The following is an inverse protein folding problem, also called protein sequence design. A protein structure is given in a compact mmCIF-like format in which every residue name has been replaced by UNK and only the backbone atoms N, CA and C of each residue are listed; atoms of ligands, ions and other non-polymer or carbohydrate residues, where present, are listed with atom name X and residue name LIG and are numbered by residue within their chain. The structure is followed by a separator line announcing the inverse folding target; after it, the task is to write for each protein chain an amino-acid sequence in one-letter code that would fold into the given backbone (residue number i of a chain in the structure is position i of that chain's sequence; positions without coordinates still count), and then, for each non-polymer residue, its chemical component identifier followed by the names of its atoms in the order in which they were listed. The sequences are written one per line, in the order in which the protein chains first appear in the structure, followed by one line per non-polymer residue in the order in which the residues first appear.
data_IF_500916878762
#
_entry.id   IF_500916878762
#
_cell.length_a   1.000
_cell.length_b   1.000
_cell.length_c   1.000
_cell.angle_alpha   90.00
_cell.angle_beta   90.00
_cell.angle_gamma   90.00
#
_symmetry.space_group_name_H-M   'P 1'
#
loop_
_entity.id
_entity.type
_entity.pdbx_description
1 polymer ?
#
# COMPACT_ATOMS: atom_id res chain seq x y z
N UNK A 1 0.50 10.23 2.43
CA UNK A 1 0.49 11.60 1.96
C UNK A 1 1.81 12.14 2.83
N UNK A 2 2.57 12.97 2.55
CA UNK A 2 3.73 13.41 3.28
C UNK A 2 3.71 14.38 3.88
N UNK A 3 2.33 15.01 4.00
CA UNK A 3 1.98 16.68 4.42
C UNK A 3 1.43 15.90 5.80
N UNK A 4 1.21 15.11 6.33
CA UNK A 4 1.01 14.72 7.80
C UNK A 4 2.49 14.36 8.30
N UNK A 5 3.74 13.66 7.61
CA UNK A 5 5.02 13.48 8.20
C UNK A 5 5.73 14.92 8.07
N UNK A 6 6.45 14.80 8.65
CA UNK A 6 8.06 15.93 8.46
C UNK A 6 8.93 15.06 7.37
N UNK A 7 9.78 15.55 6.91
CA UNK A 7 10.94 15.15 6.31
C UNK A 7 11.75 13.45 6.19
N UNK A 8 12.25 13.38 7.45
CA UNK A 8 12.57 12.30 7.77
C UNK A 8 11.87 10.80 7.88
N UNK A 9 10.83 11.15 8.31
CA UNK A 9 9.73 10.04 8.31
C UNK A 9 8.82 9.83 6.92
N UNK A 10 8.34 10.97 6.31
CA UNK A 10 8.44 10.86 5.05
C UNK A 10 9.32 10.31 4.15
N UNK A 11 10.14 10.18 4.43
CA UNK A 11 11.59 9.49 3.31
C UNK A 11 11.41 8.23 4.04
N UNK A 12 11.51 7.76 5.16
CA UNK A 12 11.79 6.31 5.83
C UNK A 12 10.41 5.61 5.30
N UNK A 13 9.03 6.11 5.55
CA UNK A 13 7.78 5.68 4.72
C UNK A 13 8.18 5.23 3.23
N UNK A 14 8.82 6.22 2.61
CA UNK A 14 8.97 6.10 0.99
C UNK A 14 10.05 4.90 0.74
N UNK A 15 10.73 4.53 1.67
CA UNK A 15 12.05 3.51 1.40
C UNK A 15 11.17 2.62 2.30
N UNK A 16 10.25 2.12 2.94
CA UNK A 16 9.65 0.94 3.41
C UNK A 16 8.43 0.45 2.65
N UNK A 17 7.99 1.09 1.76
CA UNK A 17 6.95 1.16 0.78
C UNK A 17 7.72 0.20 -0.44
N UNK A 18 8.69 0.80 -1.08
CA UNK A 18 10.16 0.53 -2.21
C UNK A 18 10.28 -0.54 -2.07
N UNK A 19 10.62 -0.72 -0.47
CA UNK A 19 11.40 -2.34 -0.33
C UNK A 19 10.16 -3.07 -0.14
N UNK A 20 8.45 -2.95 0.55
CA UNK A 20 7.84 -3.78 0.26
C UNK A 20 7.17 -4.23 -0.92
N UNK A 21 7.50 -3.27 -2.06
CA UNK A 21 7.59 -3.69 -3.29
C UNK A 21 8.09 -4.96 -4.09
N UNK A 22 9.25 -4.55 -3.86
CA UNK A 22 10.54 -5.32 -4.32
C UNK A 22 10.22 -6.59 -3.55
N UNK A 23 9.96 -6.69 -2.03
CA UNK A 23 9.95 -8.41 -1.60
C UNK A 23 8.58 -8.90 -2.25
N UNK A 24 7.64 -8.29 -2.28
CA UNK A 24 6.24 -9.16 -2.94
C UNK A 24 5.67 -9.03 -4.43
N UNK A 25 6.59 -8.91 -5.27
CA UNK A 25 6.75 -9.05 -6.50
C UNK A 25 5.84 -7.85 -7.29
N UNK A 26 7.19 -6.15 -7.20
CA UNK A 26 6.18 -5.27 -7.87
C UNK A 26 5.79 -5.35 -8.89
N UNK A 27 5.80 -6.13 -10.04
CA UNK A 27 5.19 -6.26 -11.19
C UNK A 27 3.52 -6.47 -11.00
N UNK A 28 2.83 -6.83 -9.61
CA UNK A 28 1.68 -6.30 -9.33
C UNK A 28 1.09 -5.83 -8.30
N UNK A 29 1.89 -4.82 -7.85
CA UNK A 29 1.59 -3.63 -6.89
C UNK A 29 2.22 -2.66 -7.15
N UNK A 30 1.09 -0.91 -6.88
CA UNK A 30 1.55 0.16 -7.33
C UNK A 30 1.21 0.91 -5.98
N UNK A 31 2.32 1.60 -6.34
CA UNK A 31 2.44 2.83 -4.84
C UNK A 31 2.52 4.07 -5.76
N UNK A 32 1.72 5.16 -5.34
CA UNK A 32 1.41 6.74 -5.72
C UNK A 32 1.06 7.75 -4.56
N UNK A 33 1.80 8.77 -4.97
CA UNK A 33 1.75 9.68 -3.99
C UNK A 33 0.12 10.52 -4.09
N UNK A 34 -0.51 10.26 -3.32
CA UNK A 34 -1.91 10.80 -2.64
C UNK A 34 -2.34 11.65 -1.46
N UNK A 35 -2.41 13.19 -2.03
CA UNK A 35 -1.95 13.89 -0.79
C UNK A 35 -3.39 14.35 -0.09
N UNK A 36 -4.73 13.69 -0.57
CA UNK A 36 -6.09 13.81 -0.08
C UNK A 36 -5.93 12.77 0.97
N UNK A 37 -5.39 12.04 0.68
CA UNK A 37 -5.10 10.76 2.20
C UNK A 37 -5.16 11.25 3.58
N UNK A 38 -6.29 11.08 4.53
CA UNK A 38 -5.95 11.40 5.66
C UNK A 38 -5.28 10.94 6.93
N UNK A 39 -4.52 9.81 6.14
CA UNK A 39 -3.91 8.86 6.55
C UNK A 39 -2.20 9.11 5.73
N UNK A 40 -0.82 8.47 6.38
CA UNK A 40 0.64 8.54 6.06
C UNK A 40 0.15 7.17 4.49
N UNK A 41 -0.39 6.37 4.96
CA UNK A 41 -0.29 5.33 3.69
C UNK A 41 -1.71 4.69 3.57
N UNK A 42 -2.46 4.20 2.68
CA UNK A 42 -3.86 3.29 2.68
C UNK A 42 -3.00 2.50 1.59
N UNK A 43 -3.47 1.23 1.88
CA UNK A 43 -3.20 0.19 1.28
C UNK A 43 -5.05 -0.53 0.42
N UNK A 44 -4.77 -0.72 -0.57
CA UNK A 44 -5.95 -1.22 -1.60
C UNK A 44 -6.35 -2.57 -2.24
N UNK A 45 -6.89 -2.95 -2.33
CA UNK A 45 -6.67 -4.40 -3.50
C UNK A 45 -8.68 -4.30 -4.01
N UNK A 46 -9.10 -4.68 -4.65
CA UNK A 46 -10.55 -4.94 -5.24
C UNK A 46 -11.72 -5.05 -4.05
N UNK A 47 -12.30 -3.97 -4.37
CA UNK A 47 -13.12 -3.58 -2.75
C UNK A 47 -12.94 -3.52 -1.27
N UNK A 48 -11.01 -3.41 -1.36
CA UNK A 48 -10.61 -3.59 0.19
C UNK A 48 -9.84 -2.29 0.49
N UNK A 49 -9.90 -1.64 1.37
CA UNK A 49 -9.39 -0.33 1.89
C UNK A 49 -8.56 -0.36 3.17
N UNK A 50 -7.31 -0.60 3.46
CA UNK A 50 -6.87 -0.48 4.51
C UNK A 50 -6.08 0.40 4.44
N UNK A 51 -6.44 1.85 6.22
CA UNK A 51 -5.58 2.71 6.06
C UNK A 51 -4.63 2.59 7.12
N UNK A 52 -3.68 3.28 7.46
CA UNK A 52 -2.76 2.94 8.03
C UNK A 52 -1.96 4.25 8.87
N UNK A 53 -2.24 4.64 10.11
CA UNK A 53 -1.06 6.05 10.47
C UNK A 53 0.15 5.56 10.29
N UNK A 54 0.38 4.43 10.83
CA UNK A 54 2.03 4.11 10.21
C UNK A 54 2.43 2.72 9.70
N UNK A 55 3.17 2.87 8.40
CA UNK A 55 3.34 1.63 7.91
C UNK A 55 3.75 0.77 8.60
N UNK A 56 3.21 -0.63 9.00
CA UNK A 56 3.41 -1.70 9.47
C UNK A 56 4.40 -3.39 8.24
N UNK A 57 5.09 -2.75 7.59
CA UNK A 57 5.64 -4.08 6.11
C UNK A 57 5.19 -5.46 6.62
N UNK A 58 4.67 -6.03 8.01
CA UNK A 58 4.10 -7.24 7.60
C UNK A 58 2.68 -7.15 7.93
N UNK A 59 1.93 -6.26 8.33
CA UNK A 59 0.74 -5.95 8.02
C UNK A 59 0.31 -5.50 6.02
N UNK A 60 1.28 -4.91 5.41
CA UNK A 60 1.28 -4.57 4.32
C UNK A 60 1.63 -6.33 3.63
N UNK A 61 2.51 -7.11 3.87
CA UNK A 61 3.01 -8.13 3.10
C UNK A 61 1.62 -9.39 3.56
N UNK A 62 1.17 -8.98 4.78
CA UNK A 62 -0.33 -9.98 4.63
C UNK A 62 -1.67 -9.64 3.90
N UNK A 63 -1.63 -8.41 3.71
CA UNK A 63 -2.60 -7.36 3.22
C UNK A 63 -2.45 -8.13 1.66
N UNK A 64 -1.29 -7.71 1.19
CA UNK A 64 -1.07 -8.30 -0.40
C UNK A 64 -1.38 -9.55 -0.21
N UNK A 65 -0.72 -10.69 0.35
CA UNK A 65 -0.87 -11.98 0.19
C UNK A 65 -2.51 -12.36 -0.09
N UNK A 66 -3.28 -11.79 1.03
CA UNK A 66 -4.45 -11.93 1.28
C UNK A 66 -5.41 -11.79 0.07
N UNK A 67 -4.86 -10.84 -0.97
CA UNK A 67 -5.73 -10.02 -1.80
C UNK A 67 -4.97 -9.82 -3.15
N UNK A 68 -4.16 -10.92 -3.56
CA UNK A 68 -3.62 -10.88 -4.32
C UNK A 68 -4.00 -11.88 -5.36
N UNK A 69 -4.28 -11.47 -6.76
CA UNK A 69 -5.38 -12.53 -7.51
C UNK A 69 -6.51 -12.29 -6.89
N UNK A 70 -7.19 -11.58 -6.68
CA UNK A 70 -8.12 -11.40 -6.02
C UNK A 70 -9.48 -10.27 -6.91
N UNK A 71 -8.93 -10.04 -7.97
CA UNK A 71 -9.77 -9.74 -8.69
C UNK A 71 -10.57 -10.16 -9.36
N UNK A 72 -12.42 -9.23 -9.42
CA UNK A 72 -13.51 -10.04 -10.35
C UNK A 72 -12.52 -10.91 -11.64
N UNK A 73 -12.83 -11.78 -11.72
CA UNK A 73 -12.74 -12.69 -13.36
C UNK A 73 -13.82 -11.53 -13.92
N UNK A 74 -12.86 -11.16 -15.62
CA UNK A 74 -13.61 -10.54 -16.32
C UNK A 74 -14.78 -12.08 -16.90
N UNK A 75 -16.27 -11.37 -16.90
CA UNK A 75 -17.42 -12.56 -16.79
C UNK A 75 -17.41 -12.95 -15.61
N UNK A 76 -17.23 -12.62 -14.10
CA UNK A 76 -17.94 -13.42 -12.73
C UNK A 76 -19.44 -13.53 -13.33
N UNK A 77 -20.03 -14.73 -13.23
CA UNK A 77 -21.51 -14.83 -13.16
C UNK A 77 -22.39 -13.78 -12.90
#
# INVERSE_FOLDING_TARGET
NCELLDETACTELKSEIQESLVENGAAKLIAFPWESLEVPVTLTSWGQIMPMEEFDPKMAARFVSANRNRAPEPNAP
#
